data_IF_203049211319
#
_entry.id   IF_203049211319
#
_cell.length_a   1.000
_cell.length_b   1.000
_cell.length_c   1.000
_cell.angle_alpha   90.00
_cell.angle_beta   90.00
_cell.angle_gamma   90.00
#
_symmetry.space_group_name_H-M   'P 1'
#
loop_
_entity.id
_entity.type
_entity.pdbx_description
1 polymer ?
#
# COMPACT_ATOMS: atom_id res chain seq x y z
N UNK A 1 -3.97 -1.91 -20.79
CA UNK A 1 -4.12 -3.88 -19.57
C UNK A 1 -3.15 -4.30 -19.61
N UNK A 2 -1.97 -4.97 -18.58
CA UNK A 2 -1.05 -5.47 -18.59
C UNK A 2 -1.66 -6.81 -18.47
N UNK A 3 -0.81 -7.87 -19.36
CA UNK A 3 -1.25 -9.18 -19.80
C UNK A 3 -1.16 -9.81 -18.98
N UNK A 4 -2.66 -10.44 -18.51
CA UNK A 4 -2.75 -11.22 -17.27
C UNK A 4 -1.38 -11.73 -16.54
N UNK A 5 -1.86 -10.78 -15.07
CA UNK A 5 -1.45 -10.86 -14.01
C UNK A 5 -2.35 -12.22 -13.57
N UNK A 6 -2.46 -13.02 -13.37
CA UNK A 6 -2.88 -14.16 -12.58
C UNK A 6 -2.79 -14.78 -11.15
N UNK A 7 -3.09 -13.74 -10.13
CA UNK A 7 -3.08 -14.50 -9.11
C UNK A 7 -3.16 -16.24 -8.31
N UNK A 8 -2.61 -16.61 -7.69
CA UNK A 8 -2.75 -18.02 -7.14
C UNK A 8 -4.34 -18.30 -7.13
N UNK A 9 -4.57 -19.60 -7.97
CA UNK A 9 -5.96 -19.87 -7.97
C UNK A 9 -6.37 -20.45 -6.41
N UNK A 10 -5.78 -20.67 -5.87
CA UNK A 10 -6.27 -21.25 -4.39
C UNK A 10 -6.07 -20.18 -3.60
N UNK A 11 -5.34 -19.04 -3.79
CA UNK A 11 -6.38 -17.62 -2.86
C UNK A 11 -7.47 -18.03 -2.58
N UNK A 12 -7.96 -17.66 -1.18
CA UNK A 12 -9.78 -16.61 -0.93
C UNK A 12 -9.64 -15.89 -2.19
N UNK A 13 -10.87 -16.01 -2.75
CA UNK A 13 -11.65 -15.02 -3.38
C UNK A 13 -11.12 -13.10 -3.02
N UNK A 14 -11.65 -13.02 -2.12
CA UNK A 14 -11.01 -11.72 -1.28
C UNK A 14 -9.61 -11.84 -1.25
N UNK A 15 -8.54 -12.32 -1.31
CA UNK A 15 -7.13 -12.10 -1.01
C UNK A 15 -7.07 -11.27 -2.83
N UNK A 16 -7.51 -12.61 -3.63
CA UNK A 16 -7.33 -12.20 -5.32
C UNK A 16 -7.69 -11.09 -6.00
N UNK A 17 -9.07 -10.46 -5.13
CA UNK A 17 -9.81 -9.28 -5.32
C UNK A 17 -8.39 -7.89 -4.49
N UNK A 18 -8.16 -8.09 -3.59
CA UNK A 18 -7.31 -7.12 -3.07
C UNK A 18 -6.16 -7.13 -3.57
N UNK A 19 -5.45 -8.08 -4.09
CA UNK A 19 -4.16 -8.18 -5.14
C UNK A 19 -4.65 -7.31 -6.37
N UNK A 20 -5.99 -7.95 -7.16
CA UNK A 20 -6.14 -7.62 -8.34
C UNK A 20 -5.79 -5.80 -8.44
N UNK A 21 -6.97 -4.80 -7.52
CA UNK A 21 -7.29 -3.98 -6.78
C UNK A 21 -5.96 -2.95 -6.45
N UNK A 22 -5.11 -3.68 -5.65
CA UNK A 22 -3.87 -3.19 -5.49
C UNK A 22 -2.84 -2.73 -7.00
N UNK A 23 -2.78 -3.75 -7.35
CA UNK A 23 -1.81 -3.64 -8.75
C UNK A 23 -2.60 -2.57 -10.01
N UNK A 24 -4.06 -3.14 -9.98
CA UNK A 24 -4.33 -1.42 -10.56
C UNK A 24 -4.26 -0.04 -10.45
N UNK A 25 -4.40 0.17 -8.81
CA UNK A 25 -4.28 1.07 -8.19
C UNK A 25 -2.77 1.66 -8.25
N UNK A 26 -1.34 1.08 -8.71
CA UNK A 26 -0.01 1.03 -8.55
C UNK A 26 0.20 1.00 -9.56
N UNK A 27 -0.58 0.58 -10.64
CA UNK A 27 -0.99 0.50 -12.86
C UNK A 27 -1.06 2.31 -12.51
N UNK A 28 -1.79 2.96 -12.07
CA UNK A 28 -2.02 4.19 -11.79
C UNK A 28 -1.43 5.25 -11.47
N UNK A 29 -0.86 5.07 -10.35
CA UNK A 29 0.37 5.63 -10.03
C UNK A 29 1.53 5.70 -10.48
N UNK A 30 1.91 4.68 -11.50
CA UNK A 30 3.12 4.58 -12.35
C UNK A 30 3.03 5.23 -13.79
N UNK A 31 1.87 5.34 -13.55
CA UNK A 31 1.06 6.30 -14.92
C UNK A 31 1.14 7.61 -14.60
N UNK A 32 0.95 7.68 -13.71
CA UNK A 32 0.63 9.17 -12.89
C UNK A 32 -0.60 9.66 -13.59
N UNK A 33 -1.80 8.58 -13.57
CA UNK A 33 -3.23 8.93 -14.20
C UNK A 33 -4.03 9.03 -12.88
N UNK A 34 -4.48 10.10 -12.34
CA UNK A 34 -5.26 10.59 -11.05
C UNK A 34 -6.82 9.98 -11.54
N UNK A 35 -7.54 9.69 -12.53
CA UNK A 35 -9.20 9.09 -12.98
C UNK A 35 -8.51 7.49 -12.64
N UNK A 36 -7.82 6.70 -13.38
CA UNK A 36 -7.64 5.63 -13.07
C UNK A 36 -7.03 5.31 -11.79
N UNK A 37 -6.50 6.17 -10.72
CA UNK A 37 -5.96 5.76 -9.28
C UNK A 37 -8.07 6.10 -8.73
N UNK A 38 -8.27 6.89 -9.04
CA UNK A 38 -9.80 6.99 -8.02
C UNK A 38 -10.75 5.57 -8.40
N UNK A 39 -10.88 5.46 -9.64
CA UNK A 39 -11.38 4.20 -10.14
C UNK A 39 -10.82 2.79 -9.37
N UNK A 40 -9.66 2.93 -8.94
CA UNK A 40 -8.85 1.39 -8.46
C UNK A 40 -9.29 1.95 -6.99
N UNK A 41 -8.76 2.96 -6.88
CA UNK A 41 -9.22 3.18 -4.57
C UNK A 41 -10.45 2.89 -4.82
N UNK A 42 -11.40 3.71 -5.52
CA UNK A 42 -13.03 2.66 -5.41
C UNK A 42 -13.31 1.53 -5.48
N UNK A 43 -12.88 0.88 -6.22
CA UNK A 43 -12.67 -0.86 -5.99
C UNK A 43 -12.12 -1.41 -4.66
N UNK A 44 -11.11 -0.52 -4.43
CA UNK A 44 -10.13 -0.81 -3.25
C UNK A 44 -11.56 -0.50 -1.79
N UNK A 45 -12.09 0.30 -1.83
CA UNK A 45 -13.46 0.79 -1.13
C UNK A 45 -14.25 -0.39 -1.01
N UNK A 46 -14.55 -1.32 -2.04
CA UNK A 46 -15.70 -2.43 -1.57
C UNK A 46 -15.51 -3.49 -1.03
N UNK A 47 -13.94 -3.93 -0.93
CA UNK A 47 -13.52 -4.55 -0.06
C UNK A 47 -13.43 -4.38 1.37
N UNK A 48 -13.47 -5.31 2.33
CA UNK A 48 -12.49 -4.93 3.81
C UNK A 48 -11.60 -4.09 3.85
N UNK A 49 -11.67 -2.64 4.60
CA UNK A 49 -11.23 -1.87 5.11
C UNK A 49 -9.77 -2.30 6.24
N UNK A 50 -10.16 -3.38 6.77
CA UNK A 50 -8.87 -3.80 7.48
C UNK A 50 -8.13 -4.83 6.99
N UNK A 51 -8.72 -5.46 6.07
CA UNK A 51 -8.21 -6.47 5.46
C UNK A 51 -6.74 -5.74 3.86
N UNK A 52 -7.28 -4.90 3.46
CA UNK A 52 -7.24 -3.82 2.11
C UNK A 52 -5.70 -3.44 3.08
N UNK A 53 -5.76 -2.52 4.43
CA UNK A 53 -4.87 -1.95 5.17
C UNK A 53 -3.82 -2.68 6.04
N UNK A 54 -4.15 -4.23 6.43
CA UNK A 54 -3.49 -4.89 6.95
C UNK A 54 -2.14 -5.98 5.71
N UNK A 55 -2.70 -5.88 4.18
CA UNK A 55 -2.02 -6.04 3.30
C UNK A 55 -1.07 -5.32 2.70
N UNK A 56 -1.62 -3.73 2.57
CA UNK A 56 -0.97 -2.65 2.41
C UNK A 56 0.02 -2.39 3.87
N UNK A 57 -0.13 -2.62 4.73
CA UNK A 57 0.73 -2.14 5.67
C UNK A 57 2.44 -3.04 5.65
N UNK A 58 1.85 -4.71 5.16
CA UNK A 58 2.54 -5.59 5.11
C UNK A 58 3.29 -5.29 4.27
N UNK A 59 3.11 -4.79 2.87
CA UNK A 59 3.97 -4.28 1.51
C UNK A 59 4.78 -3.47 1.90
N UNK A 60 4.01 -1.98 2.76
CA UNK A 60 4.96 -0.92 2.99
C UNK A 60 6.12 -1.13 3.71
N UNK A 61 6.12 -2.28 4.95
CA UNK A 61 7.10 -2.73 5.54
C UNK A 61 7.71 -2.81 5.46
N UNK A 62 7.61 -4.45 4.32
CA UNK A 62 8.78 -4.71 3.34
C UNK A 62 9.59 -3.99 2.68
N UNK A 63 8.63 -3.50 1.77
CA UNK A 63 9.58 -2.20 0.87
C UNK A 63 10.54 -1.21 1.71
N UNK A 64 10.23 -0.92 3.08
CA UNK A 64 10.87 -0.19 3.91
C UNK A 64 12.12 -1.14 4.25
N UNK A 65 12.15 -2.15 4.80
CA UNK A 65 13.23 -3.55 4.99
C UNK A 65 14.29 -3.65 4.08
N UNK A 66 13.62 -3.91 2.57
CA UNK A 66 14.50 -3.92 1.56
C UNK A 66 14.94 -2.72 0.78
N UNK A 67 14.38 -1.35 1.45
CA UNK A 67 15.12 -0.24 1.25
C UNK A 67 16.24 0.35 1.85
N UNK A 68 16.15 -0.27 3.54
CA UNK A 68 17.21 0.40 4.96
C UNK A 68 17.39 -1.25 5.04
N UNK A 69 18.51 -1.75 4.70
CA UNK A 69 18.84 -3.23 5.14
C UNK A 69 19.64 -2.97 5.96
N UNK A 70 20.38 -1.89 6.42
CA UNK A 70 20.89 -1.56 7.85
C UNK A 70 20.36 -0.74 8.86
N UNK A 71 19.22 -0.63 8.68
CA UNK A 71 17.79 -0.48 9.60
C UNK A 71 17.51 1.01 9.19
N UNK A 72 15.87 1.50 9.81
CA UNK A 72 15.41 2.55 9.62
C UNK A 72 15.73 3.54 10.38
N UNK A 73 15.82 4.63 10.10
CA UNK A 73 15.69 5.82 10.95
C UNK A 73 14.65 6.83 10.90
N UNK A 74 14.11 7.48 11.71
CA UNK A 74 13.12 8.26 11.39
C UNK A 74 13.17 9.51 10.15
N UNK A 75 14.56 10.21 10.01
CA UNK A 75 15.12 10.96 9.44
C UNK A 75 14.95 10.12 7.75
N UNK A 76 15.17 8.81 7.70
CA UNK A 76 14.91 7.95 5.89
C UNK A 76 13.17 7.90 6.23
N UNK A 77 12.29 8.01 7.25
CA UNK A 77 11.25 8.09 6.78
C UNK A 77 10.50 9.16 6.61
N UNK A 78 11.10 10.42 6.93
CA UNK A 78 10.92 11.68 6.75
C UNK A 78 11.43 11.88 5.29
N UNK A 79 12.67 11.57 4.90
CA UNK A 79 12.94 11.57 3.61
C UNK A 79 12.10 10.88 2.66
N UNK A 80 11.78 9.74 2.70
CA UNK A 80 10.66 8.67 1.83
C UNK A 80 9.59 9.45 1.62
N UNK A 81 9.20 9.75 2.80
CA UNK A 81 7.88 11.14 2.71
C UNK A 81 7.60 11.92 1.99
N UNK A 82 9.17 12.88 2.25
CA UNK A 82 9.14 14.08 0.95
C UNK A 82 9.30 13.73 -0.08
N UNK A 83 10.05 12.97 -0.34
CA UNK A 83 9.70 12.24 -1.70
C UNK A 83 8.90 11.64 -2.47
N UNK A 84 7.97 11.09 -1.60
CA UNK A 84 6.66 10.95 -2.42
C UNK A 84 6.05 11.81 -2.63
N UNK A 85 5.80 13.04 -1.57
CA UNK A 85 5.01 14.31 -1.93
C UNK A 85 5.62 14.83 -2.83
N UNK A 86 6.91 14.78 -2.65
CA UNK A 86 7.52 15.82 -4.19
C UNK A 86 6.73 14.98 -5.67
N UNK A 87 7.02 13.82 -5.77
CA UNK A 87 6.60 13.11 -6.85
C UNK A 87 5.39 13.09 -7.26
N UNK A 88 4.42 13.37 -6.00
CA UNK A 88 3.08 13.18 -6.09
C UNK A 88 2.42 14.31 -7.06
N UNK A 89 2.57 15.12 -5.65
CA UNK A 89 2.07 16.52 -6.02
C UNK A 89 2.14 16.90 -7.43
N UNK A 90 2.84 16.84 -8.18
CA UNK A 90 3.26 17.27 -10.03
C UNK A 90 1.80 16.53 -10.49
N UNK A 91 0.91 15.91 -10.32
CA UNK A 91 -0.22 15.01 -10.70
C UNK A 91 -1.12 14.72 -10.10
N UNK A 92 -1.20 14.99 -8.85
CA UNK A 92 -2.38 15.07 -7.79
C UNK A 92 -2.35 16.39 -6.79
N UNK A 93 -2.96 17.37 -7.06
CA UNK A 93 -2.44 18.46 -6.52
C UNK A 93 -3.49 18.76 -5.19
N UNK A 94 -3.91 17.57 -5.14
CA UNK A 94 -4.75 17.54 -4.22
C UNK A 94 -4.56 16.54 -2.98
N UNK A 95 -3.25 16.31 -2.76
CA UNK A 95 -2.46 15.62 -2.19
C UNK A 95 -2.55 15.61 -0.71
N UNK A 96 -3.31 14.96 0.28
CA UNK A 96 -2.96 15.03 1.54
C UNK A 96 -1.71 14.39 2.17
N UNK A 97 -0.67 15.38 2.60
CA UNK A 97 0.69 14.73 3.19
C UNK A 97 0.30 14.12 4.95
N UNK A 98 -0.59 14.81 5.31
CA UNK A 98 -1.17 14.32 6.74
C UNK A 98 -1.49 12.56 6.55
N UNK A 99 -2.11 12.21 5.28
CA UNK A 99 -2.82 10.72 5.13
C UNK A 99 -1.16 10.19 4.56
N UNK A 100 -0.49 10.46 4.18
CA UNK A 100 0.75 9.86 3.52
C UNK A 100 1.78 9.28 4.96
N UNK A 101 1.75 10.84 6.04
CA UNK A 101 2.26 10.48 7.17
C UNK A 101 1.89 9.14 7.75
N UNK A 102 0.64 9.38 8.13
CA UNK A 102 0.04 8.09 8.76
C UNK A 102 -0.20 7.02 8.20
N UNK A 103 -0.12 6.86 6.87
CA UNK A 103 0.59 5.51 5.80
C UNK A 103 1.95 4.63 6.78
N UNK A 104 3.05 5.94 6.54
CA UNK A 104 4.45 5.20 7.05
C UNK A 104 4.70 5.21 8.21
N UNK A 105 3.63 5.73 9.15
CA UNK A 105 3.26 5.37 11.18
C UNK A 105 2.40 4.36 11.21
N UNK A 106 1.90 4.09 10.53
CA UNK A 106 1.11 2.72 10.98
C UNK A 106 1.60 1.22 10.23
N UNK A 107 2.35 1.80 8.84
CA UNK A 107 3.02 0.64 8.80
C UNK A 107 3.87 0.27 9.51
N UNK A 108 4.46 1.15 10.32
CA UNK A 108 5.62 0.80 11.26
C UNK A 108 5.20 0.57 13.16
N UNK A 109 3.56 0.66 12.98
CA UNK A 109 3.22 -0.11 14.45
C UNK A 109 3.32 1.57 15.51
N UNK A 110 3.51 3.00 14.97
CA UNK A 110 3.46 4.30 15.87
C UNK A 110 2.26 4.40 16.17
N UNK A 111 1.14 4.79 15.34
CA UNK A 111 0.30 5.49 15.03
C UNK A 111 -0.78 4.37 15.38
N UNK A 112 -2.02 4.47 15.72
CA UNK A 112 -3.64 3.30 15.44
C UNK A 112 -4.08 3.51 14.32
N UNK A 113 -4.33 2.57 13.90
CA UNK A 113 -4.86 2.43 12.70
C UNK A 113 -6.12 3.43 12.39
N UNK A 114 -7.29 2.92 13.18
CA UNK A 114 -8.19 3.32 14.03
C UNK A 114 -8.25 4.44 13.84
N UNK A 115 -8.08 5.50 14.90
CA UNK A 115 -7.56 6.86 14.65
C UNK A 115 -7.41 7.27 13.80
N UNK A 116 -5.57 7.18 12.97
CA UNK A 116 -5.95 7.92 11.81
C UNK A 116 -7.30 7.47 10.67
N UNK A 117 -7.54 6.61 10.60
CA UNK A 117 -8.36 6.41 9.52
C UNK A 117 -10.10 6.77 9.85
N UNK A 118 -10.04 7.29 11.30
CA UNK A 118 -11.33 7.99 11.49
C UNK A 118 -11.43 9.41 10.79
N UNK A 119 -9.58 9.59 11.46
CA UNK A 119 -9.34 11.34 11.12
C UNK A 119 -9.71 11.39 9.61
N UNK A 120 -9.03 10.66 9.05
CA UNK A 120 -8.38 11.19 7.57
C UNK A 120 -9.46 10.61 6.44
N UNK A 121 -10.19 9.80 6.81
CA UNK A 121 -11.45 8.89 5.84
C UNK A 121 -10.73 7.71 5.08
N UNK A 122 -11.48 6.62 5.26
CA UNK A 122 -10.61 5.21 4.71
C UNK A 122 -10.55 5.34 3.08
N UNK A 123 -11.24 6.08 1.88
CA UNK A 123 -10.78 6.39 0.80
C UNK A 123 -9.37 7.20 0.66
N UNK A 124 -9.42 8.66 1.37
CA UNK A 124 -8.12 8.83 1.73
C UNK A 124 -6.90 8.38 1.98
N UNK A 125 -7.05 7.38 3.15
CA UNK A 125 -6.25 6.37 3.60
C UNK A 125 -5.57 5.33 2.30
N UNK A 126 -6.26 4.89 2.21
CA UNK A 126 -6.67 3.80 0.74
C UNK A 126 -5.29 4.38 0.04
N UNK A 127 -5.87 5.78 -1.04
CA UNK A 127 -4.77 6.33 -1.77
C UNK A 127 -3.78 6.43 -1.79
N UNK A 128 -3.25 7.54 -0.14
CA UNK A 128 -2.60 7.43 0.38
C UNK A 128 -1.38 6.36 0.38
N UNK A 129 -1.88 4.82 0.53
CA UNK A 129 -1.10 3.79 1.25
C UNK A 129 -0.61 3.21 -0.17
N UNK A 130 -2.10 3.00 -1.38
CA UNK A 130 -1.00 2.89 -2.50
C UNK A 130 -0.36 4.10 -3.46
N UNK A 131 -0.26 5.11 -2.64
CA UNK A 131 1.20 6.33 -3.27
C UNK A 131 2.83 5.74 -2.76
N UNK A 132 2.68 5.64 -1.61
CA UNK A 132 3.09 5.47 -0.51
C UNK A 132 4.21 3.84 -1.15
N UNK A 133 3.57 2.83 -1.48
CA UNK A 133 3.82 1.81 -1.86
C UNK A 133 4.34 1.84 -3.16
N UNK A 134 3.58 2.67 -4.66
CA UNK A 134 4.32 3.10 -5.44
C UNK A 134 5.42 4.11 -5.63
N UNK A 135 5.58 4.68 -4.53
CA UNK A 135 6.69 5.57 -4.32
C UNK A 135 8.06 4.75 -3.92
N UNK A 136 7.92 4.08 -2.88
CA UNK A 136 8.78 2.73 -2.94
C UNK A 136 9.14 1.99 -3.14
N UNK A 137 8.29 1.25 -4.21
CA UNK A 137 8.69 0.00 -5.03
C UNK A 137 9.27 0.66 -6.24
N UNK A 138 9.18 1.96 -6.68
CA UNK A 138 10.12 2.50 -7.69
C UNK A 138 11.21 2.46 -7.36
N UNK A 139 12.04 2.80 -6.34
CA UNK A 139 13.98 2.38 -5.49
C UNK A 139 14.02 1.17 -5.51
N UNK A 140 13.00 -0.12 -5.49
CA UNK A 140 13.88 -1.57 -5.38
C UNK A 140 13.75 -2.26 -6.85
N UNK A 141 14.44 -3.29 -7.00
CA UNK A 141 14.78 -3.82 -8.36
C UNK A 141 13.67 -5.28 -7.94
N UNK A 142 12.91 -5.36 -7.27
CA UNK A 142 12.08 -6.78 -6.82
C UNK A 142 10.83 -6.63 -7.64
N UNK A 143 9.89 -7.30 -8.08
CA UNK A 143 8.71 -6.97 -9.26
C UNK A 143 7.60 -6.38 -7.69
N UNK A 144 7.18 -5.70 -7.84
CA UNK A 144 5.73 -5.75 -6.88
C UNK A 144 4.84 -6.59 -6.93
N UNK A 145 4.66 -7.33 -7.87
CA UNK A 145 3.62 -8.52 -7.61
C UNK A 145 4.39 -9.85 -6.55
N UNK A 146 5.74 -9.47 -6.29
CA UNK A 146 5.94 -10.72 -5.33
C UNK A 146 5.91 -10.02 -3.72
N UNK A 147 6.05 -8.59 -3.75
CA UNK A 147 5.72 -7.80 -2.36
C UNK A 147 3.85 -8.05 -2.10
N UNK A 148 3.11 -8.06 -3.16
CA UNK A 148 1.29 -8.19 -2.46
C UNK A 148 1.59 -10.10 -2.15
N UNK A 149 2.15 -10.61 -3.27
CA UNK A 149 2.27 -11.98 -2.89
C UNK A 149 2.77 -13.05 -1.30
N UNK A 150 4.13 -12.29 -1.17
CA UNK A 150 4.58 -12.00 0.56
C UNK A 150 3.71 -11.42 1.04
N UNK A 151 3.19 -10.37 1.39
CA UNK A 151 2.22 -9.42 1.97
C UNK A 151 0.98 -10.67 2.32
N UNK A 152 0.30 -11.62 1.31
CA UNK A 152 -0.67 -12.32 1.79
C UNK A 152 -0.47 -13.41 1.61
N UNK A 153 0.56 -14.36 1.41
CA UNK A 153 0.88 -15.17 2.34
C UNK A 153 1.32 -15.04 3.49
N UNK A 154 2.28 -14.29 4.27
CA UNK A 154 2.44 -13.84 5.48
C UNK A 154 1.04 -13.44 6.04
N UNK A 155 0.23 -12.99 6.16
CA UNK A 155 -1.31 -12.49 6.90
C UNK A 155 -1.93 -14.14 6.73
N UNK A 156 -2.01 -14.43 5.79
CA UNK A 156 -2.65 -16.24 5.49
C UNK A 156 -1.99 -17.00 6.50
N UNK A 157 -0.79 -16.87 7.01
CA UNK A 157 -0.07 -17.62 7.97
C UNK A 157 -0.43 -16.96 9.24
N UNK A 158 -0.11 -15.94 9.50
CA UNK A 158 -0.53 -15.35 10.94
C UNK A 158 -1.79 -15.96 11.37
N UNK A 159 -2.85 -15.89 10.04
CA UNK A 159 -4.01 -16.13 10.80
C UNK A 159 -4.20 -17.77 10.77
N UNK A 160 -3.34 -18.45 10.90
CA UNK A 160 -3.69 -19.71 10.49
C UNK A 160 -3.33 -20.59 11.82
N UNK A 161 -1.90 -19.48 12.77
CA UNK A 161 -1.64 -19.80 13.82
C UNK A 161 -2.65 -19.34 14.87
N UNK A 162 -3.37 -18.74 14.76
CA UNK A 162 -4.45 -17.69 15.80
C UNK A 162 -5.42 -18.77 15.63
N UNK A 163 -5.84 -19.61 15.32
CA UNK A 163 -6.66 -20.79 15.27
C UNK A 163 -6.95 -22.03 16.13
N UNK A 164 -6.40 -22.07 18.03
CA UNK A 164 -6.15 -23.46 18.59
C UNK A 164 -7.61 -24.80 17.80
#
# INVERSE_FOLDING_TARGET
>A
MNPQQSWPTEWPKVARDIAAATADALAAVRAANRDALTEAVDELRTLSFEQVTSVHAAIVRELLEDTHPDGLSSEDVQDALTACAKATIVWLPDLDVQALAAVYTGALGITDLEDDSFRIGHGAYLRSAVLVIGSLSAVVKKPLTTYITTAIGEIARAQTIEMP
#
